data_IF_855359351013
#
_entry.id   IF_855359351013
#
_cell.length_a   1.000
_cell.length_b   1.000
_cell.length_c   1.000
_cell.angle_alpha   90.00
_cell.angle_beta   90.00
_cell.angle_gamma   90.00
#
_symmetry.space_group_name_H-M   'P 1'
#
loop_
_entity.id
_entity.type
_entity.pdbx_description
1 polymer ?
#
# COMPACT_ATOMS: atom_id res chain seq x y z
N UNK A 1 16.75 19.14 -6.04
CA UNK A 1 17.36 17.31 -6.37
C UNK A 1 17.05 17.12 -4.84
N UNK A 2 16.91 17.88 -3.60
CA UNK A 2 16.72 17.35 -1.93
C UNK A 2 15.09 16.34 -2.06
N UNK A 3 14.59 17.63 -2.50
CA UNK A 3 12.90 17.31 -2.49
C UNK A 3 12.69 15.95 -3.15
N UNK A 4 13.13 15.66 -4.26
CA UNK A 4 12.99 14.33 -5.18
C UNK A 4 13.61 13.17 -4.26
N UNK A 5 14.90 13.35 -4.11
CA UNK A 5 15.11 12.19 -3.21
C UNK A 5 14.14 11.98 -1.95
N UNK A 6 14.06 13.26 -1.44
CA UNK A 6 13.31 12.69 0.15
C UNK A 6 12.01 12.29 -0.37
N UNK A 7 11.23 12.12 -1.70
CA UNK A 7 10.25 11.47 -1.45
C UNK A 7 10.20 10.35 -2.43
N UNK A 8 11.11 9.90 -2.86
CA UNK A 8 11.71 8.82 -3.39
C UNK A 8 11.80 8.07 -2.50
N UNK A 9 12.56 8.30 -1.06
CA UNK A 9 13.17 7.69 -0.12
C UNK A 9 11.66 7.04 0.18
N UNK A 10 10.74 8.32 1.07
CA UNK A 10 9.10 8.02 1.40
C UNK A 10 8.08 7.31 0.36
N UNK A 11 8.52 7.52 -0.44
CA UNK A 11 7.34 6.33 -1.24
C UNK A 11 8.38 4.80 -1.19
N UNK A 12 9.52 4.56 -1.49
CA UNK A 12 9.95 3.34 -1.78
C UNK A 12 9.86 2.50 -0.12
N UNK A 13 9.72 3.61 1.08
CA UNK A 13 9.47 3.09 2.08
C UNK A 13 8.20 2.51 2.23
N UNK A 14 7.25 3.33 1.91
CA UNK A 14 5.83 3.45 1.83
C UNK A 14 5.33 1.56 1.17
N UNK A 15 6.19 1.63 -0.09
CA UNK A 15 5.68 0.54 -0.94
C UNK A 15 6.54 -1.12 -0.67
N UNK A 16 7.13 -0.42 0.57
CA UNK A 16 8.39 -1.92 1.39
C UNK A 16 7.10 -2.43 1.98
N UNK A 17 6.67 -1.36 3.28
CA UNK A 17 5.99 -1.62 4.46
C UNK A 17 4.77 -2.46 4.02
N UNK A 18 4.06 -2.02 2.93
CA UNK A 18 3.26 -2.46 2.28
C UNK A 18 3.29 -3.34 1.76
N UNK A 19 3.86 -4.15 1.12
CA UNK A 19 4.15 -5.23 0.24
C UNK A 19 4.46 -6.32 1.68
N UNK A 20 5.32 -5.87 2.15
CA UNK A 20 5.62 -6.65 3.36
C UNK A 20 4.30 -6.90 4.49
N UNK A 21 3.45 -6.07 4.80
CA UNK A 21 2.40 -6.46 5.36
C UNK A 21 1.65 -7.79 4.51
N UNK A 22 1.41 -7.44 3.43
CA UNK A 22 0.58 -8.39 2.87
C UNK A 22 1.87 -10.01 2.50
N UNK A 23 3.00 -10.13 2.33
CA UNK A 23 3.66 -10.89 2.68
C UNK A 23 3.18 -11.78 3.97
N UNK A 24 3.85 -11.20 5.23
CA UNK A 24 3.56 -11.37 6.29
C UNK A 24 2.24 -11.96 7.01
N UNK A 25 1.22 -11.37 6.72
CA UNK A 25 -0.40 -11.87 6.79
C UNK A 25 -0.88 -12.68 5.98
N UNK A 26 -0.27 -13.21 4.56
CA UNK A 26 -0.26 -14.64 3.73
C UNK A 26 0.31 -15.45 4.40
N UNK A 27 1.47 -15.42 5.54
CA UNK A 27 2.40 -15.88 6.12
C UNK A 27 1.54 -16.64 7.60
N UNK A 28 0.91 -15.80 8.32
CA UNK A 28 0.47 -15.85 9.38
C UNK A 28 -0.73 -16.98 8.96
N UNK A 29 -1.44 -16.86 8.08
CA UNK A 29 -2.68 -17.30 7.36
C UNK A 29 -2.51 -18.86 6.65
N UNK A 30 -0.96 -18.98 6.42
CA UNK A 30 -0.83 -20.57 6.10
C UNK A 30 0.27 -20.04 4.78
N UNK A 31 0.02 -19.13 4.28
CA UNK A 31 0.80 -19.10 2.72
C UNK A 31 2.16 -18.79 2.68
N UNK A 32 3.39 -19.83 2.74
CA UNK A 32 4.81 -19.15 2.53
C UNK A 32 5.04 -19.01 1.10
N UNK A 33 4.48 -18.88 0.34
CA UNK A 33 5.05 -18.76 -0.84
C UNK A 33 5.83 -17.25 -0.94
N UNK A 34 5.27 -16.03 -0.41
CA UNK A 34 6.61 -14.64 -0.46
C UNK A 34 7.46 -15.53 0.37
N UNK A 35 7.53 -15.62 1.52
CA UNK A 35 8.89 -16.17 1.78
C UNK A 35 9.21 -17.02 1.37
N UNK A 36 9.57 -18.42 0.72
CA UNK A 36 9.95 -18.96 0.13
C UNK A 36 10.44 -18.64 -1.07
N UNK A 37 9.84 -16.88 -1.55
CA UNK A 37 10.31 -16.75 -2.73
C UNK A 37 11.41 -15.10 -2.18
N UNK A 38 12.17 -14.88 -1.06
CA UNK A 38 12.24 -14.35 -0.50
C UNK A 38 12.01 -12.64 -0.28
N UNK A 39 10.44 -12.53 -0.66
CA UNK A 39 9.93 -11.53 -0.37
C UNK A 39 9.17 -11.05 0.91
N UNK A 40 9.03 -12.07 1.67
CA UNK A 40 8.83 -11.22 3.08
C UNK A 40 9.71 -11.04 3.66
N UNK A 41 10.45 -9.59 3.24
CA UNK A 41 11.37 -8.72 3.58
C UNK A 41 11.09 -7.48 3.95
N UNK A 42 11.77 -6.34 4.80
CA UNK A 42 11.90 -5.01 4.91
C UNK A 42 12.67 -4.45 3.72
N UNK A 43 13.58 -5.38 2.76
CA UNK A 43 14.79 -4.71 1.92
C UNK A 43 13.99 -4.55 1.13
N UNK A 44 14.28 -2.98 0.41
CA UNK A 44 13.44 -2.43 -0.35
C UNK A 44 13.54 -2.61 -2.06
N UNK A 45 14.73 -3.09 -2.02
CA UNK A 45 15.45 -3.92 -3.53
C UNK A 45 13.92 -4.75 -3.93
N UNK A 46 13.71 -5.55 -2.86
CA UNK A 46 12.70 -6.73 -2.87
C UNK A 46 11.59 -6.66 -3.77
N UNK A 47 11.22 -5.22 -3.75
CA UNK A 47 10.04 -4.61 -3.48
C UNK A 47 9.83 -3.64 -4.75
N UNK A 48 11.16 -3.09 -5.14
CA UNK A 48 10.90 -2.09 -6.02
C UNK A 48 10.89 -2.44 -7.89
N UNK A 49 10.04 -2.58 -8.44
CA UNK A 49 10.42 -2.12 -9.92
C UNK A 49 11.05 -1.22 -10.75
N UNK A 50 11.84 -1.51 -10.97
CA UNK A 50 12.51 -0.51 -11.75
C UNK A 50 12.16 0.71 -13.21
N UNK A 51 11.01 -0.31 -14.29
CA UNK A 51 10.44 0.29 -14.57
C UNK A 51 9.42 1.49 -13.65
N UNK A 52 8.26 0.82 -13.19
CA UNK A 52 7.60 1.52 -12.24
C UNK A 52 7.90 2.93 -11.29
N UNK A 53 9.67 2.45 -11.21
CA UNK A 53 10.32 3.57 -10.36
C UNK A 53 10.56 4.62 -11.27
N UNK A 54 10.97 4.21 -12.28
CA UNK A 54 10.93 4.94 -13.64
C UNK A 54 9.67 6.04 -13.79
N UNK A 55 9.24 5.31 -14.32
CA UNK A 55 7.37 5.69 -14.56
C UNK A 55 6.86 6.55 -13.26
N UNK A 56 7.42 6.67 -11.85
CA UNK A 56 7.23 7.16 -11.29
C UNK A 56 8.17 8.84 -11.20
N UNK A 57 8.90 8.48 -11.16
CA UNK A 57 9.66 9.89 -11.55
C UNK A 57 9.38 10.83 -12.94
N UNK A 58 9.20 10.02 -13.48
CA UNK A 58 8.37 10.84 -15.10
C UNK A 58 6.99 11.78 -15.00
N UNK A 59 6.51 10.34 -14.50
CA UNK A 59 4.56 10.70 -14.47
C UNK A 59 4.41 10.83 -13.05
N UNK A 60 4.68 10.76 -12.11
CA UNK A 60 4.44 11.01 -11.06
C UNK A 60 3.21 9.72 -10.86
N UNK A 61 3.37 8.50 -11.27
CA UNK A 61 2.74 7.30 -11.31
C UNK A 61 3.48 6.49 -11.37
N UNK A 62 3.83 5.23 -10.62
CA UNK A 62 4.45 3.99 -10.68
C UNK A 62 3.97 2.92 -9.80
N UNK A 63 4.62 1.81 -9.60
CA UNK A 63 3.99 0.50 -9.27
C UNK A 63 4.89 0.23 -8.42
N UNK A 64 4.77 -0.81 -7.43
CA UNK A 64 5.79 -1.67 -6.73
C UNK A 64 5.92 -3.18 -7.78
N UNK A 65 7.04 -4.11 -7.19
CA UNK A 65 6.53 -5.46 -7.72
C UNK A 65 5.78 -6.12 -6.65
N UNK A 66 4.62 -6.69 -7.00
CA UNK A 66 3.97 -6.98 -5.90
C UNK A 66 4.33 -8.47 -5.25
N UNK A 67 3.85 -8.59 -4.32
CA UNK A 67 4.50 -9.95 -3.47
C UNK A 67 3.81 -11.13 -3.60
N UNK A 68 4.15 -12.34 -4.32
CA UNK A 68 3.28 -13.58 -4.99
C UNK A 68 2.63 -14.32 -3.63
N UNK A 69 1.44 -13.98 -3.45
CA UNK A 69 0.26 -14.54 -2.33
C UNK A 69 -0.35 -15.99 -3.47
N UNK A 70 -0.68 -17.31 -2.40
CA UNK A 70 -1.08 -18.25 -3.45
C UNK A 70 -2.83 -18.29 -2.33
N UNK A 71 -4.00 -17.39 -2.50
CA UNK A 71 -5.18 -17.70 -1.20
C UNK A 71 -5.59 -19.19 -1.60
N UNK A 72 -4.99 -20.22 -2.44
CA UNK A 72 -5.59 -21.38 -1.93
C UNK A 72 -4.67 -22.12 -0.94
N UNK A 73 -3.47 -21.50 -0.29
CA UNK A 73 -3.37 -21.99 1.14
C UNK A 73 -3.86 -21.36 2.09
N UNK A 74 -4.70 -20.59 2.24
CA UNK A 74 -5.85 -20.35 2.84
C UNK A 74 -6.55 -21.35 4.06
N UNK A 75 -6.88 -21.56 5.04
CA UNK A 75 -7.53 -21.93 5.34
C UNK A 75 -9.32 -21.86 4.88
N UNK A 76 -9.63 -20.65 5.10
CA UNK A 76 -10.55 -19.75 4.41
C UNK A 76 -10.36 -18.92 3.28
N UNK A 77 -10.57 -19.14 1.88
CA UNK A 77 -10.55 -18.74 0.98
C UNK A 77 -10.73 -16.91 1.19
N UNK A 78 -11.94 -16.88 1.11
CA UNK A 78 -13.07 -15.37 1.26
C UNK A 78 -12.17 -14.16 2.82
N UNK A 79 -11.84 -15.59 4.03
CA UNK A 79 -11.55 -14.25 5.24
C UNK A 79 -9.85 -14.25 4.74
N UNK A 80 -9.28 -14.96 4.29
CA UNK A 80 -7.37 -15.17 3.86
C UNK A 80 -7.42 -14.26 3.18
N UNK A 81 -7.95 -14.00 1.98
CA UNK A 81 -8.06 -12.95 1.01
C UNK A 81 -7.97 -11.47 1.77
N UNK A 82 -9.38 -11.16 2.48
CA UNK A 82 -10.13 -9.77 2.96
C UNK A 82 -8.76 -9.74 3.51
N UNK A 83 -8.21 -10.49 5.03
CA UNK A 83 -7.44 -10.12 5.75
C UNK A 83 -6.07 -9.64 5.37
N UNK A 84 -5.38 -10.14 4.22
CA UNK A 84 -4.33 -10.05 3.68
C UNK A 84 -4.35 -8.67 2.25
N UNK A 85 -5.48 -8.64 1.67
CA UNK A 85 -5.77 -7.49 1.32
C UNK A 85 -5.99 -5.95 1.95
N UNK A 86 -6.31 -6.02 3.36
CA UNK A 86 -6.11 -5.43 4.39
C UNK A 86 -5.00 -4.99 5.23
N UNK A 87 -4.04 -5.93 4.95
CA UNK A 87 -2.51 -6.29 5.94
C UNK A 87 -1.83 -4.71 5.03
N UNK A 88 -1.35 -4.50 3.58
CA UNK A 88 -0.99 -3.93 3.20
C UNK A 88 -1.46 -2.41 3.73
N UNK A 89 -2.54 -1.35 3.82
CA UNK A 89 -2.86 -0.46 4.23
C UNK A 89 -2.82 -0.50 6.07
N UNK A 90 -2.54 -1.86 6.51
CA UNK A 90 -2.66 -1.59 8.00
C UNK A 90 -0.89 -1.35 8.08
N UNK A 91 -0.17 -2.29 7.26
CA UNK A 91 1.73 -1.85 7.41
C UNK A 91 2.01 -0.88 7.26
N UNK A 92 1.06 -0.10 6.23
CA UNK A 92 1.57 1.05 6.26
C UNK A 92 1.13 2.50 7.11
N UNK A 93 -0.33 2.18 7.55
CA UNK A 93 -0.94 2.75 8.93
C UNK A 93 0.33 2.77 9.92
N UNK A 94 0.91 2.00 9.99
CA UNK A 94 1.80 1.36 11.68
C UNK A 94 3.48 1.77 10.85
N UNK A 95 3.56 2.08 9.66
CA UNK A 95 4.78 2.79 8.98
C UNK A 95 4.64 3.92 9.12
N UNK A 96 3.61 5.04 9.09
CA UNK A 96 3.27 6.39 9.60
C UNK A 96 3.02 6.56 10.71
N UNK A 97 2.54 5.97 11.91
CA UNK A 97 2.78 5.98 13.16
C UNK A 97 4.41 5.89 13.54
N UNK A 98 5.18 4.88 13.23
CA UNK A 98 6.60 5.29 13.52
C UNK A 98 7.18 6.36 12.48
N UNK A 99 7.18 6.64 11.53
CA UNK A 99 7.49 8.15 10.76
C UNK A 99 6.87 9.47 12.18
N UNK A 100 5.67 8.90 12.13
CA UNK A 100 5.32 10.12 13.85
C UNK A 100 5.86 10.03 14.61
N UNK A 101 6.28 9.45 15.10
CA UNK A 101 7.21 9.31 15.96
C UNK A 101 8.74 9.77 15.67
N UNK A 102 9.07 9.21 14.58
CA UNK A 102 10.40 9.81 14.83
C UNK A 102 10.59 11.06 14.38
N UNK A 103 9.55 12.08 13.95
CA UNK A 103 9.14 13.38 13.62
C UNK A 103 9.29 14.21 14.88
N UNK A 104 8.40 13.28 15.92
CA UNK A 104 8.40 13.72 17.41
C UNK A 104 9.51 13.98 17.95
N UNK A 105 10.28 13.14 18.29
CA UNK A 105 11.40 12.44 19.14
C UNK A 105 13.22 13.45 18.54
N UNK A 106 12.70 13.02 16.91
CA UNK A 106 14.56 14.02 16.15
C UNK A 106 14.65 15.66 16.37
N UNK A 107 15.64 15.42 16.42
CA UNK A 107 16.52 16.84 16.50
C UNK A 107 16.83 17.69 15.55
N UNK A 108 17.06 16.22 14.36
CA UNK A 108 17.82 16.90 13.39
C UNK A 108 17.00 17.28 12.05
N UNK A 109 16.88 18.20 11.69
CA UNK A 109 15.51 18.83 10.28
C UNK A 109 15.65 17.87 9.59
N UNK A 110 17.06 17.21 8.54
CA UNK A 110 16.78 15.95 7.90
C UNK A 110 16.26 14.72 7.87
N UNK A 111 16.43 14.38 8.99
CA UNK A 111 15.45 13.07 9.90
C UNK A 111 14.61 13.59 9.72
N UNK A 112 13.61 14.79 10.12
CA UNK A 112 12.02 14.44 10.81
C UNK A 112 11.94 14.72 9.09
N UNK A 113 12.26 15.80 8.27
CA UNK A 113 11.96 15.89 7.07
C UNK A 113 11.69 14.44 6.41
N UNK A 114 12.24 13.45 6.28
CA UNK A 114 12.67 12.44 5.66
C UNK A 114 11.36 11.42 6.27
N UNK A 115 11.43 11.57 7.49
CA UNK A 115 10.33 11.29 8.49
C UNK A 115 9.17 11.31 8.28
N UNK A 116 8.80 13.07 7.76
CA UNK A 116 7.58 13.68 7.57
C UNK A 116 7.45 13.27 6.60
N UNK A 117 7.81 13.06 5.45
CA UNK A 117 7.49 12.91 3.53
C UNK A 117 6.98 11.50 3.63
N UNK A 118 7.91 10.58 4.72
CA UNK A 118 7.45 8.95 4.11
C UNK A 118 6.36 8.68 5.09
N UNK A 119 5.62 9.03 5.90
CA UNK A 119 4.62 9.00 6.88
C UNK A 119 3.50 9.86 5.98
N UNK A 120 3.56 11.06 5.12
CA UNK A 120 2.39 10.98 4.28
C UNK A 120 2.35 10.04 2.95
N UNK A 121 3.12 9.35 2.61
CA UNK A 121 3.26 8.72 1.48
C UNK A 121 2.26 7.40 1.95
N UNK A 122 3.24 7.11 3.64
CA UNK A 122 2.68 6.00 4.44
C UNK A 122 0.80 6.14 4.12
N UNK A 123 0.06 6.97 4.20
CA UNK A 123 -1.06 7.37 4.26
C UNK A 123 -1.83 7.96 3.44
N UNK A 124 -1.59 8.28 2.31
CA UNK A 124 -1.65 8.47 0.75
C UNK A 124 -1.60 7.05 -0.10
N UNK A 125 -0.95 6.11 0.54
CA UNK A 125 -0.58 4.52 -0.23
C UNK A 125 -1.62 3.86 0.35
N UNK A 126 -1.79 4.30 2.07
CA UNK A 126 -2.98 3.22 2.46
C UNK A 126 -4.36 3.14 2.08
N UNK A 127 -4.47 4.91 1.74
CA UNK A 127 -6.03 5.27 1.52
C UNK A 127 -6.64 4.51 -0.16
N UNK A 128 -5.40 5.37 -0.97
CA UNK A 128 -5.26 4.82 -2.37
C UNK A 128 -5.43 3.28 -2.28
N UNK A 129 -4.71 2.28 -1.72
CA UNK A 129 -4.86 0.85 -2.07
C UNK A 129 -6.26 0.17 -1.92
N UNK A 130 -6.90 1.44 -0.90
CA UNK A 130 -8.67 0.91 -0.11
C UNK A 130 -9.67 1.07 -0.80
N UNK A 131 -8.97 1.89 -2.19
CA UNK A 131 -9.81 2.17 -3.39
C UNK A 131 -10.63 0.98 -3.54
N UNK A 132 -11.86 1.08 -3.85
CA UNK A 132 -13.00 -0.75 -4.43
C UNK A 132 -12.72 -0.46 -5.78
N UNK A 133 -11.23 -0.44 -6.39
CA UNK A 133 -11.23 -0.35 -7.68
C UNK A 133 -9.87 -1.39 -8.11
N UNK A 134 -10.01 -2.66 -8.78
CA UNK A 134 -9.15 -3.34 -9.54
C UNK A 134 -8.09 -2.58 -10.07
N UNK A 135 -6.37 -3.32 -9.71
CA UNK A 135 -5.85 -3.68 -8.86
C UNK A 135 -5.92 -3.73 -7.47
N UNK A 136 -6.33 -2.55 -7.15
CA UNK A 136 -6.22 -1.93 -5.68
C UNK A 136 -6.71 -3.12 -4.55
N UNK A 137 -6.52 -3.44 -3.47
CA UNK A 137 -6.06 -3.85 -2.19
C UNK A 137 -8.26 -3.98 -1.89
N UNK A 138 -8.40 -2.85 -1.87
CA UNK A 138 -9.90 -2.20 -1.93
C UNK A 138 -10.86 -3.43 -2.82
N UNK A 139 -10.49 -3.81 -3.66
CA UNK A 139 -10.91 -4.43 -4.59
C UNK A 139 -10.88 -5.77 -3.90
N UNK A 140 -9.98 -6.31 -3.09
CA UNK A 140 -9.63 -7.12 -2.88
C UNK A 140 -10.43 -7.49 -1.73
N UNK A 141 -10.64 -6.63 -0.91
CA UNK A 141 -11.66 -7.12 0.50
C UNK A 141 -13.31 -6.94 -0.22
N UNK A 142 -13.53 -6.02 -1.16
CA UNK A 142 -14.63 -6.17 -1.68
C UNK A 142 -15.18 -7.58 -2.17
N UNK A 143 -14.39 -8.13 -2.89
CA UNK A 143 -14.25 -9.22 -4.12
C UNK A 143 -14.57 -10.70 -2.78
N UNK A 144 -14.10 -10.74 -2.11
CA UNK A 144 -13.98 -11.75 -1.01
C UNK A 144 -15.57 -11.92 -0.22
N UNK A 145 -16.04 -11.34 -0.42
CA UNK A 145 -17.94 -11.47 -0.05
C UNK A 145 -18.38 -11.15 -1.03
N UNK A 146 -18.06 -11.41 -2.48
CA UNK A 146 -18.94 -11.87 -3.78
C UNK A 146 -19.04 -13.54 -3.97
N UNK A 147 -20.08 -13.87 -4.38
CA UNK A 147 -20.41 -15.18 -4.59
C UNK A 147 -19.44 -15.39 -5.75
N UNK A 148 -19.12 -16.92 -5.85
CA UNK A 148 -17.85 -17.32 -6.79
C UNK A 148 -18.21 -16.75 -8.18
N UNK A 149 -19.03 -16.67 -8.43
CA UNK A 149 -19.57 -16.40 -10.34
C UNK A 149 -19.24 -15.29 -10.11
N UNK A 150 -18.39 -14.15 -9.72
CA UNK A 150 -18.40 -12.60 -9.77
C UNK A 150 -16.83 -12.89 -10.29
N UNK A 151 -16.16 -14.12 -9.83
CA UNK A 151 -14.62 -14.33 -10.20
C UNK A 151 -14.14 -14.69 -11.55
N UNK A 152 -15.34 -15.18 -12.10
CA UNK A 152 -15.13 -15.04 -13.77
C UNK A 152 -15.46 -13.60 -14.25
N UNK A 153 -16.33 -12.91 -13.94
CA UNK A 153 -16.61 -11.61 -14.21
C UNK A 153 -14.86 -11.11 -14.05
N UNK A 154 -14.56 -11.23 -12.78
CA UNK A 154 -13.56 -10.12 -12.66
C UNK A 154 -12.01 -10.64 -13.49
N UNK A 155 -11.70 -11.36 -14.07
CA UNK A 155 -10.80 -12.27 -14.86
C UNK A 155 -11.35 -11.40 -16.35
N UNK A 156 -12.54 -11.97 -16.55
CA UNK A 156 -12.78 -10.80 -17.91
C UNK A 156 -12.75 -9.71 -17.96
N UNK A 157 -12.94 -8.64 -16.96
CA UNK A 157 -13.12 -7.16 -16.92
C UNK A 157 -12.20 -6.87 -16.52
N UNK A 158 -10.85 -7.46 -15.89
CA UNK A 158 -9.30 -7.00 -15.20
C UNK A 158 -8.78 -5.43 -16.08
N UNK A 159 -8.79 -5.91 -17.31
CA UNK A 159 -8.32 -4.45 -18.02
C UNK A 159 -9.70 -2.92 -17.74
N UNK A 160 -10.59 -3.14 -17.04
CA UNK A 160 -11.56 -2.42 -17.41
C UNK A 160 -11.15 -1.15 -15.97
N UNK A 161 -10.86 -2.69 -14.78
CA UNK A 161 -10.27 -2.02 -13.92
C UNK A 161 -9.23 -0.75 -14.09
N UNK A 162 -7.83 -1.55 -14.63
CA UNK A 162 -6.89 -1.02 -14.80
C UNK A 162 -7.18 0.56 -16.04
N UNK A 163 -8.01 0.44 -17.23
CA UNK A 163 -8.86 1.79 -17.57
C UNK A 163 -9.16 3.18 -15.93
N UNK A 164 -10.08 2.65 -15.51
CA UNK A 164 -10.68 3.32 -14.43
C UNK A 164 -9.37 3.78 -13.62
N UNK A 165 -8.72 2.72 -13.05
CA UNK A 165 -7.38 3.75 -12.66
C UNK A 165 -6.74 4.96 -13.16
N UNK A 166 -6.41 4.33 -14.33
CA UNK A 166 -5.88 5.31 -15.45
C UNK A 166 -6.59 6.38 -15.10
N UNK A 167 -7.64 6.26 -15.79
CA UNK A 167 -8.60 7.60 -15.37
C UNK A 167 -9.00 8.25 -13.82
N UNK A 168 -9.03 7.43 -13.05
CA UNK A 168 -8.66 8.45 -11.58
C UNK A 168 -7.20 8.88 -11.27
N UNK A 169 -6.19 8.52 -11.69
CA UNK A 169 -4.64 8.93 -11.49
C UNK A 169 -4.48 10.22 -12.45
N UNK A 170 -5.56 10.21 -13.52
CA UNK A 170 -5.33 11.44 -14.83
C UNK A 170 -6.44 12.50 -14.04
N UNK A 171 -7.00 11.95 -13.16
CA UNK A 171 -8.24 13.43 -12.66
C UNK A 171 -8.26 13.43 -11.29
N UNK A 172 -8.42 14.42 -10.67
CA UNK A 172 -8.25 14.84 -9.43
C UNK A 172 -9.56 13.78 -8.65
N UNK A 173 -10.02 13.25 -9.13
CA UNK A 173 -11.38 12.72 -8.60
C UNK A 173 -10.53 11.41 -7.43
N UNK A 174 -9.23 11.16 -7.61
CA UNK A 174 -8.94 10.23 -6.68
C UNK A 174 -8.08 10.76 -5.33
N UNK A 175 -7.34 11.80 -5.77
CA UNK A 175 -7.63 12.89 -4.27
C UNK A 175 -8.91 13.16 -3.72
N UNK A 176 -9.86 13.64 -4.23
CA UNK A 176 -11.21 13.61 -3.49
C UNK A 176 -11.64 12.73 -3.33
N UNK A 177 -11.77 11.38 -3.72
CA UNK A 177 -12.34 10.09 -2.63
C UNK A 177 -11.11 9.49 -1.76
N UNK A 178 -9.89 9.84 -1.47
CA UNK A 178 -8.92 9.29 -1.05
C UNK A 178 -8.54 10.48 0.17
N UNK A 179 -8.97 11.61 0.25
CA UNK A 179 -8.67 12.53 1.52
C UNK A 179 -9.62 12.31 2.38
N UNK A 180 -11.09 12.00 2.33
CA UNK A 180 -11.60 11.39 3.71
C UNK A 180 -10.64 10.37 4.25
N UNK A 181 -10.47 9.24 3.78
CA UNK A 181 -9.65 8.39 4.65
C UNK A 181 -8.64 8.51 5.14
N UNK A 182 -7.36 9.55 3.89
CA UNK A 182 -6.35 9.95 4.65
C UNK A 182 -6.82 10.96 6.23
N UNK A 183 -7.52 11.51 6.26
CA UNK A 183 -8.12 12.75 7.26
C UNK A 183 -8.75 11.26 8.58
N UNK A 184 -9.09 10.64 7.80
CA UNK A 184 -9.54 9.29 9.23
C UNK A 184 -7.88 8.61 9.37
N UNK A 185 -7.08 8.14 8.94
CA UNK A 185 -5.77 7.91 8.96
C UNK A 185 -5.08 8.94 10.34
N UNK A 186 -4.66 10.16 9.43
CA UNK A 186 -4.37 11.51 10.65
C UNK A 186 -4.75 11.08 11.92
N UNK A 187 -6.34 11.03 11.78
CA UNK A 187 -6.97 11.19 13.03
C UNK A 187 -6.65 10.18 13.87
N UNK A 188 -5.94 8.89 13.46
CA UNK A 188 -5.39 7.31 14.05
C UNK A 188 -4.18 7.55 14.40
N UNK A 189 -3.29 8.24 13.43
CA UNK A 189 -2.38 8.50 13.89
C UNK A 189 -2.10 9.55 14.78
N UNK A 190 -2.36 11.04 15.00
CA UNK A 190 -2.81 11.90 16.05
C UNK A 190 -3.00 11.28 17.41
N UNK A 191 -3.61 10.66 17.36
CA UNK A 191 -4.30 10.30 18.80
C UNK A 191 -3.58 9.40 19.67
N UNK A 192 -2.83 8.13 18.35
CA UNK A 192 -1.84 7.67 18.90
C UNK A 192 -0.03 8.02 19.75
N UNK A 193 0.03 9.07 18.75
CA UNK A 193 1.18 9.80 18.28
C UNK A 193 1.33 10.61 19.74
N UNK A 194 0.06 11.90 19.80
CA UNK A 194 0.19 13.17 20.05
C UNK A 194 0.86 14.10 19.16
N UNK A 195 1.18 13.86 18.03
CA UNK A 195 1.74 14.91 17.32
C UNK A 195 0.99 15.80 16.35
N UNK A 196 1.36 17.00 16.37
CA UNK A 196 0.53 18.02 16.14
C UNK A 196 -0.14 18.25 14.54
#
# INVERSE_FOLDING_TARGET
>A
LSSILVSLVGIVFAMTIHEFGHAFAAYLLGDDTAKRAGRMTINPSRHVDLVGLIMLMIFHFGWAKPVPVNPNNFKNYRVGNCIVSLAGAFGNLVGAIICAMIVKYSTMYSISLIAATALNYNLWFAAFNLLPVPPLDGWGVISSFLPYKFREFEIKYENVGYIVLIVLLFTNLSSYITSPLVNIFWSIVRSVTHVI
#
